data_IF_438228376556
#
_entry.id   IF_438228376556
#
_cell.length_a   1.000
_cell.length_b   1.000
_cell.length_c   1.000
_cell.angle_alpha   90.00
_cell.angle_beta   90.00
_cell.angle_gamma   90.00
#
_symmetry.space_group_name_H-M   'P 1'
#
loop_
_entity.id
_entity.type
_entity.pdbx_description
1 polymer ?
#
# COMPACT_ATOMS: atom_id res chain seq x y z
N UNK A 1 -33.49 -7.58 -50.49
CA UNK A 1 -34.13 -8.18 -49.03
C UNK A 1 -32.44 -8.30 -48.54
N UNK A 2 -32.65 -6.98 -47.78
CA UNK A 2 -31.16 -6.66 -46.91
C UNK A 2 -31.32 -8.31 -45.74
N UNK A 3 -30.30 -8.71 -45.52
CA UNK A 3 -30.36 -9.33 -44.20
C UNK A 3 -29.81 -8.59 -43.21
N UNK A 4 -30.07 -8.37 -42.10
CA UNK A 4 -30.07 -7.79 -40.89
C UNK A 4 -28.63 -8.23 -40.43
N UNK A 5 -27.40 -8.12 -40.47
CA UNK A 5 -26.21 -8.38 -40.25
C UNK A 5 -26.39 -8.31 -38.64
N UNK A 6 -27.23 -9.38 -37.47
CA UNK A 6 -27.07 -9.38 -36.58
C UNK A 6 -25.35 -8.71 -35.97
N UNK A 7 -25.80 -7.92 -34.43
CA UNK A 7 -25.00 -7.02 -33.87
C UNK A 7 -23.58 -8.58 -33.49
N UNK A 8 -24.23 -9.63 -33.46
CA UNK A 8 -23.63 -10.95 -33.04
C UNK A 8 -22.91 -11.71 -34.52
N UNK A 9 -22.87 -11.10 -35.11
CA UNK A 9 -22.26 -11.10 -36.33
C UNK A 9 -20.64 -10.30 -36.46
N UNK A 10 -21.27 -9.19 -35.96
CA UNK A 10 -20.22 -7.94 -35.87
C UNK A 10 -19.19 -8.80 -35.04
N UNK A 11 -19.65 -8.73 -33.81
CA UNK A 11 -18.70 -8.76 -32.80
C UNK A 11 -18.12 -10.20 -32.86
N UNK A 12 -18.67 -11.27 -33.45
CA UNK A 12 -17.86 -12.44 -33.95
C UNK A 12 -16.31 -12.18 -34.78
N UNK A 13 -16.79 -11.24 -35.76
CA UNK A 13 -15.98 -11.00 -36.67
C UNK A 13 -14.79 -9.99 -36.36
N UNK A 14 -15.29 -9.21 -35.42
CA UNK A 14 -14.40 -8.33 -34.66
C UNK A 14 -13.81 -9.43 -33.88
N UNK A 15 -13.67 -10.22 -33.14
CA UNK A 15 -12.69 -10.84 -32.45
C UNK A 15 -12.25 -11.85 -33.30
N UNK A 16 -12.28 -12.68 -34.65
CA UNK A 16 -12.07 -13.50 -35.24
C UNK A 16 -10.73 -12.81 -36.06
N UNK A 17 -10.47 -11.82 -35.50
CA UNK A 17 -9.31 -11.06 -36.28
C UNK A 17 -8.10 -10.24 -34.74
N UNK A 18 -7.27 -11.36 -34.29
CA UNK A 18 -5.86 -11.15 -34.12
C UNK A 18 -5.95 -10.17 -32.76
N UNK A 19 -6.69 -9.98 -32.19
CA UNK A 19 -6.77 -9.48 -30.44
C UNK A 19 -6.87 -10.33 -29.46
N UNK A 20 -5.48 -11.19 -29.85
CA UNK A 20 -5.15 -11.98 -28.91
C UNK A 20 -5.43 -11.02 -27.23
N UNK A 21 -5.76 -11.93 -26.51
CA UNK A 21 -6.29 -11.35 -25.03
C UNK A 21 -4.81 -11.10 -24.83
N UNK A 22 -4.42 -9.60 -24.29
CA UNK A 22 -3.09 -9.21 -23.99
C UNK A 22 -2.58 -9.57 -22.81
N UNK A 23 -2.27 -11.03 -23.12
CA UNK A 23 -1.71 -11.78 -21.90
C UNK A 23 -1.25 -10.93 -21.14
N UNK A 24 -1.67 -10.56 -19.78
CA UNK A 24 -0.91 -9.93 -18.52
C UNK A 24 0.44 -9.71 -18.56
N UNK A 25 1.12 -8.88 -18.64
CA UNK A 25 2.70 -9.39 -19.19
C UNK A 25 3.12 -9.56 -17.02
N UNK A 26 3.47 -10.86 -17.26
CA UNK A 26 4.14 -11.50 -16.25
C UNK A 26 4.78 -10.91 -15.76
N UNK A 27 5.70 -9.85 -16.29
CA UNK A 27 6.91 -9.17 -15.51
C UNK A 27 6.22 -8.08 -14.90
N UNK A 28 5.06 -7.68 -14.90
CA UNK A 28 4.94 -6.55 -13.84
C UNK A 28 3.54 -7.35 -12.74
N UNK A 29 3.47 -8.88 -13.12
CA UNK A 29 2.73 -9.31 -11.83
C UNK A 29 3.88 -8.97 -10.34
N UNK A 30 3.20 -8.25 -9.14
CA UNK A 30 3.60 -7.97 -7.77
C UNK A 30 3.34 -9.00 -7.28
N UNK A 31 4.39 -9.82 -6.71
CA UNK A 31 3.83 -10.87 -5.29
C UNK A 31 2.70 -10.09 -4.41
N UNK A 32 1.88 -11.00 -3.65
CA UNK A 32 1.30 -10.31 -2.87
C UNK A 32 2.10 -10.50 -1.88
N UNK A 33 2.71 -11.20 -1.35
CA UNK A 33 4.05 -10.91 -0.15
C UNK A 33 4.69 -10.07 -0.50
N UNK A 34 5.28 -9.39 -1.73
CA UNK A 34 5.94 -8.29 -1.80
C UNK A 34 5.32 -7.22 -1.24
N UNK A 35 4.00 -7.34 -2.15
CA UNK A 35 2.94 -6.05 -1.85
C UNK A 35 2.81 -5.95 0.07
N UNK A 36 2.26 -6.60 0.66
CA UNK A 36 2.05 -6.54 2.33
C UNK A 36 3.65 -6.23 2.57
N UNK A 37 4.69 -7.04 2.43
CA UNK A 37 5.89 -6.42 2.81
C UNK A 37 6.04 -5.14 2.53
N UNK A 38 5.69 -4.53 1.47
CA UNK A 38 6.07 -2.51 0.86
C UNK A 38 5.18 -2.13 1.72
N UNK A 39 4.02 -2.41 2.20
CA UNK A 39 2.66 -1.86 2.77
C UNK A 39 3.24 -1.99 4.61
N UNK A 40 3.81 -3.04 5.16
CA UNK A 40 4.17 -3.21 6.05
C UNK A 40 5.39 -1.93 6.09
N UNK A 41 6.07 -1.86 5.38
CA UNK A 41 7.28 -1.00 5.68
C UNK A 41 6.39 0.88 5.06
N UNK A 42 5.84 1.00 4.34
CA UNK A 42 5.16 2.39 4.38
C UNK A 42 4.52 3.04 5.98
N UNK A 43 4.21 1.45 6.48
CA UNK A 43 3.63 1.82 7.77
C UNK A 43 4.43 2.09 8.93
N UNK A 44 5.53 1.55 8.82
CA UNK A 44 7.03 1.77 9.58
C UNK A 44 7.67 3.19 9.28
N UNK A 45 7.33 4.10 8.36
CA UNK A 45 7.85 5.21 7.48
C UNK A 45 8.58 4.91 6.61
N UNK A 46 9.04 3.59 6.34
CA UNK A 46 10.01 3.33 5.36
C UNK A 46 9.48 3.58 3.73
N UNK A 47 10.97 4.04 2.95
CA UNK A 47 10.23 3.60 1.23
C UNK A 47 10.69 2.33 1.14
N UNK A 48 10.14 1.48 -0.08
CA UNK A 48 10.13 0.20 -0.42
C UNK A 48 10.43 0.20 -2.15
N UNK A 49 10.92 -0.65 -2.80
CA UNK A 49 10.59 -1.32 -3.88
C UNK A 49 9.15 -0.84 -4.81
N UNK A 50 8.31 -0.65 -4.12
CA UNK A 50 6.80 -0.64 -4.57
C UNK A 50 6.28 1.08 -4.08
N UNK A 51 6.81 1.43 -2.66
CA UNK A 51 6.08 2.69 -2.43
C UNK A 51 7.51 4.29 -2.12
N UNK A 52 7.35 4.89 -2.51
CA UNK A 52 8.31 6.03 -2.12
C UNK A 52 7.86 7.30 -1.56
N UNK A 53 8.12 7.34 -0.23
CA UNK A 53 7.82 8.76 0.22
C UNK A 53 8.29 10.42 -0.90
N UNK A 54 7.35 10.93 -0.98
CA UNK A 54 7.35 11.74 -2.09
C UNK A 54 7.23 13.12 -0.97
N UNK A 55 8.86 13.93 -1.09
CA UNK A 55 9.01 15.38 -0.11
C UNK A 55 7.85 16.11 -0.52
N UNK A 56 7.62 16.76 -1.79
CA UNK A 56 7.02 17.78 -1.89
C UNK A 56 5.30 17.28 -2.31
N UNK A 57 4.76 16.61 -2.22
CA UNK A 57 3.16 15.86 -1.58
C UNK A 57 3.24 15.54 -0.67
N UNK A 58 4.33 15.74 0.34
CA UNK A 58 4.30 14.72 1.47
C UNK A 58 3.38 14.04 1.72
N UNK A 59 3.56 12.83 0.96
CA UNK A 59 2.21 11.80 0.78
C UNK A 59 3.46 10.28 0.39
N UNK A 60 2.66 9.06 0.78
CA UNK A 60 3.21 7.76 0.11
C UNK A 60 2.63 8.10 -1.20
N UNK A 61 3.44 7.30 -1.83
CA UNK A 61 3.11 7.26 -3.60
C UNK A 61 3.35 5.62 -3.94
N UNK A 62 3.17 4.72 -5.00
CA UNK A 62 3.47 4.08 -5.58
C UNK A 62 4.71 4.42 -6.97
N UNK A 63 5.29 3.56 -6.88
CA UNK A 63 6.64 3.86 -8.00
C UNK A 63 5.86 3.11 -9.11
N UNK A 64 4.94 2.14 -9.04
CA UNK A 64 4.72 1.68 -10.48
C UNK A 64 3.26 1.50 -10.85
N UNK A 65 2.61 0.55 -11.56
CA UNK A 65 1.16 0.11 -11.83
C UNK A 65 1.38 -1.15 -10.81
N UNK A 66 1.14 -1.43 -10.36
CA UNK A 66 0.66 -2.43 -9.18
C UNK A 66 0.07 -3.44 -9.87
N UNK A 67 0.12 -4.40 -10.17
CA UNK A 67 -0.61 -5.63 -10.11
C UNK A 67 -1.11 -7.31 -9.74
N UNK A 68 -2.37 -7.75 -9.26
CA UNK A 68 -2.17 -8.50 -8.49
C UNK A 68 -3.42 -9.46 -8.66
N UNK A 69 -3.16 -10.84 -9.05
CA UNK A 69 -3.67 -11.36 -9.81
C UNK A 69 -5.12 -11.63 -9.74
N UNK A 70 -5.77 -11.69 -8.51
CA UNK A 70 -6.99 -12.28 -7.36
C UNK A 70 -7.87 -10.76 -7.25
N UNK A 71 -7.26 -9.36 -7.79
CA UNK A 71 -8.19 -8.14 -7.28
C UNK A 71 -7.57 -7.87 -8.96
N UNK A 72 -9.21 -6.95 -8.90
CA UNK A 72 -8.95 -5.81 -9.83
C UNK A 72 -8.27 -4.85 -9.68
N UNK A 73 -7.91 -3.97 -10.74
CA UNK A 73 -7.02 -2.54 -10.13
C UNK A 73 -7.88 -1.32 -9.87
N UNK A 74 -8.57 -1.78 -9.73
CA UNK A 74 -9.65 -0.38 -8.93
C UNK A 74 -9.92 -0.66 -7.54
N UNK A 75 -10.28 -2.15 -7.31
CA UNK A 75 -10.20 -2.66 -5.75
C UNK A 75 -9.20 -2.68 -5.33
N UNK A 76 -7.66 -3.29 -5.63
CA UNK A 76 -6.78 -2.78 -5.55
C UNK A 76 -6.09 -1.35 -4.87
N UNK A 77 -6.48 -0.37 -5.82
CA UNK A 77 -6.57 0.99 -5.87
C UNK A 77 -7.27 1.47 -4.38
N UNK A 78 -8.47 1.07 -4.27
CA UNK A 78 -8.91 1.49 -3.22
C UNK A 78 -8.48 0.82 -1.53
N UNK A 79 -7.88 -0.14 -1.81
CA UNK A 79 -6.98 -0.94 -0.55
C UNK A 79 -5.91 -0.58 0.01
N UNK A 80 -5.20 -0.16 -1.49
CA UNK A 80 -4.13 0.13 -1.39
C UNK A 80 -4.39 1.86 -0.81
N UNK A 81 -5.08 3.06 -1.37
CA UNK A 81 -5.36 4.16 -0.79
C UNK A 81 -5.19 4.24 0.84
N UNK A 82 -6.25 3.95 1.33
CA UNK A 82 -6.27 3.21 2.07
C UNK A 82 -4.85 3.29 3.64
N UNK A 83 -4.28 2.30 2.94
CA UNK A 83 -2.98 1.91 3.94
C UNK A 83 -2.03 3.19 3.49
N UNK A 84 -1.72 3.78 2.11
CA UNK A 84 -0.72 4.82 1.60
C UNK A 84 -2.02 6.07 2.36
N UNK A 85 -2.93 6.56 3.19
CA UNK A 85 -3.46 7.21 3.58
C UNK A 85 -2.82 7.53 5.09
N UNK A 86 -3.09 6.03 5.30
CA UNK A 86 -2.53 5.71 7.08
C UNK A 86 -1.12 5.99 7.20
N UNK A 87 -0.34 5.47 5.92
CA UNK A 87 1.18 5.24 6.50
C UNK A 87 1.30 7.29 6.23
N UNK A 88 0.57 7.84 5.19
CA UNK A 88 0.82 9.05 5.51
C UNK A 88 0.79 10.03 6.86
N UNK A 89 -0.25 9.95 7.19
CA UNK A 89 -0.63 10.46 8.17
C UNK A 89 -0.02 10.34 9.32
N UNK A 90 0.31 9.08 9.31
CA UNK A 90 1.39 8.35 10.49
C UNK A 90 2.79 9.58 10.13
N UNK A 91 3.48 9.57 9.07
CA UNK A 91 5.07 9.94 8.51
C UNK A 91 4.94 11.78 9.12
N UNK A 92 3.43 12.05 8.45
CA UNK A 92 3.08 13.65 8.79
C UNK A 92 3.21 13.95 10.13
N UNK A 93 2.86 12.98 11.06
CA UNK A 93 2.65 13.44 12.55
C UNK A 93 4.24 13.17 13.31
N UNK A 94 4.92 12.27 12.63
CA UNK A 94 6.69 12.01 13.09
C UNK A 94 7.17 13.13 12.58
N UNK A 95 6.83 13.86 11.19
CA UNK A 95 7.80 15.69 11.01
C UNK A 95 7.27 16.16 11.45
N UNK A 96 6.00 16.75 12.37
CA UNK A 96 5.51 17.44 13.66
C UNK A 96 6.02 17.28 14.94
N UNK A 97 6.18 15.83 15.18
CA UNK A 97 7.09 15.49 16.57
C UNK A 97 8.49 16.04 16.41
N UNK A 98 9.66 16.06 15.29
CA UNK A 98 10.75 15.79 14.90
C UNK A 98 10.58 17.90 15.29
N UNK A 99 10.03 18.60 14.37
CA UNK A 99 9.81 19.91 13.93
C UNK A 99 9.99 20.50 15.55
N UNK A 100 9.34 20.37 16.60
CA UNK A 100 8.63 20.13 18.22
C UNK A 100 10.20 20.27 18.60
N UNK A 101 10.93 19.03 18.72
CA UNK A 101 12.03 18.42 19.09
C UNK A 101 12.92 19.52 19.06
N UNK A 102 13.32 19.75 17.55
CA UNK A 102 14.51 20.18 16.94
C UNK A 102 13.93 21.58 16.69
N UNK A 103 13.45 22.69 17.02
CA UNK A 103 12.70 24.26 17.48
C UNK A 103 13.87 24.37 18.32
N UNK A 104 14.18 25.81 17.50
CA UNK A 104 15.40 26.71 18.24
C UNK A 104 14.96 27.24 19.57
N UNK A 105 13.65 27.21 19.75
CA UNK A 105 13.02 27.58 21.04
C UNK A 105 12.71 26.48 22.04
N UNK A 106 13.13 26.33 23.21
CA UNK A 106 12.47 25.30 24.13
C UNK A 106 11.13 24.83 24.04
N UNK A 107 10.52 23.79 23.91
CA UNK A 107 8.93 23.60 23.53
C UNK A 107 8.61 23.85 24.86
N UNK A 108 7.14 23.93 25.51
CA UNK A 108 6.27 24.20 26.20
C UNK A 108 6.29 22.78 26.78
N UNK A 109 6.52 22.96 28.43
CA UNK A 109 6.48 21.30 28.98
C UNK A 109 5.44 20.72 28.93
N UNK A 110 3.83 21.24 28.73
CA UNK A 110 3.14 20.16 28.14
C UNK A 110 3.27 20.01 26.86
N UNK A 111 3.37 20.91 25.68
CA UNK A 111 4.09 20.24 24.80
C UNK A 111 4.73 19.07 24.23
N UNK A 112 6.01 19.37 24.90
CA UNK A 112 6.58 18.16 25.11
C UNK A 112 6.67 16.94 25.36
N UNK A 113 5.46 17.06 26.68
CA UNK A 113 5.31 15.93 27.10
C UNK A 113 4.14 14.87 26.46
N UNK A 114 3.52 15.82 25.98
CA UNK A 114 2.82 15.37 24.40
C UNK A 114 3.25 14.94 22.99
N UNK A 115 4.25 15.14 22.79
CA UNK A 115 5.12 14.70 21.87
C UNK A 115 5.97 13.47 22.07
N UNK A 116 6.69 13.53 23.58
CA UNK A 116 7.49 11.99 23.94
C UNK A 116 5.50 10.98 24.17
N UNK A 117 4.64 11.52 24.34
CA UNK A 117 3.63 10.39 24.37
C UNK A 117 3.28 10.01 23.02
N UNK A 118 3.58 10.67 21.78
CA UNK A 118 2.86 10.15 20.06
C UNK A 118 4.32 9.07 19.74
N UNK A 119 5.57 9.87 20.16
CA UNK A 119 6.78 9.36 19.60
C UNK A 119 6.60 8.12 20.46
N UNK A 120 6.50 7.58 21.60
CA UNK A 120 6.39 6.31 22.22
C UNK A 120 4.92 5.90 21.21
N UNK A 121 3.55 6.26 21.27
CA UNK A 121 2.91 5.71 20.30
C UNK A 121 3.16 5.10 19.35
N UNK A 122 4.05 6.20 17.98
CA UNK A 122 4.29 6.05 17.02
C UNK A 122 5.11 4.70 17.04
N UNK A 123 5.83 4.41 18.27
CA UNK A 123 7.39 3.70 18.23
C UNK A 123 6.39 2.00 18.55
N UNK A 124 5.07 2.03 19.08
CA UNK A 124 4.77 0.94 19.79
C UNK A 124 3.78 0.75 18.22
N UNK A 125 3.63 1.27 17.21
CA UNK A 125 2.93 0.94 16.15
C UNK A 125 3.77 0.21 15.00
N UNK A 126 5.04 1.27 14.50
CA UNK A 126 6.24 0.49 14.09
C UNK A 126 6.39 -0.73 14.19
N UNK A 127 6.44 -1.23 15.88
CA UNK A 127 7.04 -2.44 16.28
C UNK A 127 6.23 -3.29 16.14
N UNK A 128 4.46 -2.80 16.08
CA UNK A 128 3.25 -4.08 15.53
C UNK A 128 3.94 -4.59 14.25
N UNK A 129 3.85 -3.17 13.09
CA UNK A 129 4.16 -3.37 11.99
C UNK A 129 5.61 -4.46 11.15
N UNK A 130 6.68 -3.81 12.06
CA UNK A 130 7.61 -5.07 12.30
C UNK A 130 7.93 -6.59 12.94
N UNK A 131 6.73 -6.64 13.51
CA UNK A 131 6.63 -7.57 14.28
C UNK A 131 5.84 -9.02 13.32
N UNK A 132 4.87 -8.51 12.22
CA UNK A 132 3.99 -8.44 11.36
C UNK A 132 5.24 -8.99 10.50
N UNK A 133 5.81 -8.43 9.63
CA UNK A 133 6.97 -8.09 8.82
C UNK A 133 8.27 -9.67 9.16
N UNK A 134 8.22 -9.76 10.18
CA UNK A 134 9.32 -10.42 10.86
C UNK A 134 8.47 -12.00 10.59
N UNK A 135 6.56 -12.01 10.74
CA UNK A 135 6.13 -13.15 11.13
C UNK A 135 5.78 -13.44 8.85
N UNK A 136 5.95 -12.58 8.66
CA UNK A 136 5.82 -13.16 6.95
C UNK A 136 7.34 -13.82 6.41
N UNK A 137 8.93 -13.13 6.84
CA UNK A 137 9.45 -13.86 6.72
C UNK A 137 10.27 -14.83 7.36
N UNK A 138 9.79 -15.55 8.41
CA UNK A 138 10.02 -16.62 8.77
C UNK A 138 8.66 -17.53 8.67
N UNK A 139 7.48 -17.30 8.06
CA UNK A 139 6.96 -18.23 7.57
C UNK A 139 7.01 -19.27 7.01
N UNK A 140 7.46 -20.73 7.01
CA UNK A 140 7.91 -21.77 6.37
C UNK A 140 6.35 -22.13 5.55
N UNK A 141 5.72 -21.09 4.89
CA UNK A 141 4.72 -21.26 3.67
C UNK A 141 3.21 -21.75 3.92
N UNK A 142 3.14 -21.34 5.65
CA UNK A 142 1.70 -22.17 6.21
C UNK A 142 0.41 -21.10 6.24
N UNK A 143 1.13 -19.61 5.65
CA UNK A 143 -0.41 -18.80 6.01
C UNK A 143 0.23 -17.81 5.05
N UNK A 144 -0.65 -17.58 3.57
CA UNK A 144 0.06 -16.60 2.38
C UNK A 144 -0.50 -15.25 3.11
N UNK A 145 0.50 -14.71 3.70
CA UNK A 145 -0.01 -12.97 3.79
C UNK A 145 -0.82 -12.74 3.24
N UNK A 146 -1.83 -12.14 3.12
CA UNK A 146 -3.00 -11.62 2.26
C UNK A 146 -3.03 -9.97 2.61
N UNK A 147 -3.52 -8.58 1.55
CA UNK A 147 -3.64 -7.83 2.02
C UNK A 147 -4.65 -7.45 2.80
N UNK A 148 -5.98 -8.14 2.82
CA UNK A 148 -7.12 -8.30 3.15
C UNK A 148 -7.03 -8.85 4.67
N UNK A 149 -6.15 -9.46 4.97
CA UNK A 149 -5.46 -10.22 6.04
C UNK A 149 -4.32 -9.59 7.06
N UNK A 150 -3.65 -8.48 6.46
CA UNK A 150 -2.97 -7.29 7.09
C UNK A 150 -3.92 -6.67 7.60
N UNK A 151 -4.91 -6.05 7.10
CA UNK A 151 -6.11 -5.23 7.36
C UNK A 151 -7.28 -5.45 8.84
N UNK A 152 -6.94 -6.76 8.72
CA UNK A 152 -8.02 -7.11 9.38
C UNK A 152 -7.21 -7.28 10.86
N UNK A 153 -5.50 -7.97 10.66
CA UNK A 153 -5.12 -7.77 11.82
C UNK A 153 -4.33 -6.53 12.76
N UNK A 154 -3.88 -5.46 11.61
CA UNK A 154 -4.20 -4.20 12.26
C UNK A 154 -5.29 -3.61 12.65
N UNK A 155 -6.59 -3.80 12.29
CA UNK A 155 -7.49 -3.18 12.71
C UNK A 155 -8.00 -3.87 14.36
N UNK A 156 -7.30 -4.95 14.71
CA UNK A 156 -7.61 -6.01 16.20
C UNK A 156 -6.39 -5.47 16.83
N UNK A 157 -5.51 -4.73 16.80
CA UNK A 157 -4.04 -4.61 17.24
C UNK A 157 -4.29 -3.01 18.12
#
# INVERSE_FOLDING_TARGET
MEVSNSLISKIHSSFSGGLHFATPIFSLRTNEVDLVRGVLQILQGLSSSLFYWDNIGQRFCPISRIYVTHLSQTSLHLVLDQFLYAATCLQLVEIVCNKVETSARSPPPTLRAFVCSISAWLSRLRNIAMKEETKISNSNGRTAPTLLGLGSSLSRS
#
